data_IF_288543381438
#
_entry.id   IF_288543381438
#
_cell.length_a   1.000
_cell.length_b   1.000
_cell.length_c   1.000
_cell.angle_alpha   90.00
_cell.angle_beta   90.00
_cell.angle_gamma   90.00
#
_symmetry.space_group_name_H-M   'P 1'
#
loop_
_entity.id
_entity.type
_entity.pdbx_description
1 polymer ?
#
# COMPACT_ATOMS: atom_id res chain seq x y z
N UNK A 1 27.01 22.97 -29.15
CA UNK A 1 26.91 21.72 -28.58
C UNK A 1 28.39 20.83 -28.66
N UNK A 2 29.21 20.20 -27.93
CA UNK A 2 29.60 19.70 -27.56
C UNK A 2 29.12 18.15 -28.14
N UNK A 3 29.97 17.65 -29.28
CA UNK A 3 29.25 16.03 -29.76
C UNK A 3 30.21 15.37 -28.70
N UNK A 4 29.46 14.55 -27.74
CA UNK A 4 30.45 13.66 -26.77
C UNK A 4 31.13 12.66 -27.86
N UNK A 5 32.57 12.03 -28.11
CA UNK A 5 33.41 11.44 -29.32
C UNK A 5 33.36 10.19 -28.02
N UNK A 6 32.84 9.03 -27.87
CA UNK A 6 32.89 8.02 -27.40
C UNK A 6 34.00 7.08 -28.23
N UNK A 7 35.25 7.20 -27.17
CA UNK A 7 36.79 6.65 -27.77
C UNK A 7 36.40 5.39 -28.44
N UNK A 8 36.95 4.37 -29.28
CA UNK A 8 36.82 2.65 -29.39
C UNK A 8 37.35 1.92 -28.25
N UNK A 9 37.57 2.52 -27.11
CA UNK A 9 37.62 1.44 -25.97
C UNK A 9 36.95 1.59 -25.15
N UNK A 10 36.35 2.98 -25.32
CA UNK A 10 34.94 2.84 -24.52
C UNK A 10 33.72 2.27 -24.77
N UNK A 11 33.87 2.09 -26.32
CA UNK A 11 32.63 1.14 -26.73
C UNK A 11 33.15 -0.29 -26.55
N UNK A 12 34.45 -0.80 -26.38
CA UNK A 12 34.36 -1.73 -26.05
C UNK A 12 34.11 -2.47 -25.14
N UNK A 13 34.50 -1.49 -24.00
CA UNK A 13 34.18 -1.42 -22.77
C UNK A 13 32.67 -1.54 -22.00
N UNK A 14 32.03 -0.28 -22.97
CA UNK A 14 30.58 -0.57 -22.76
C UNK A 14 29.85 -1.74 -23.14
N UNK A 15 30.43 -2.22 -24.68
CA UNK A 15 30.07 -3.59 -25.23
C UNK A 15 29.97 -4.61 -24.53
N UNK A 16 31.48 -5.16 -23.91
CA UNK A 16 31.40 -5.88 -22.69
C UNK A 16 30.75 -5.94 -21.65
N UNK A 17 30.59 -4.39 -21.02
CA UNK A 17 29.79 -4.39 -20.17
C UNK A 17 28.13 -4.81 -20.58
N UNK A 18 27.60 -4.30 -21.78
CA UNK A 18 26.12 -5.05 -22.35
C UNK A 18 26.29 -6.37 -22.43
N UNK A 19 27.26 -6.87 -23.07
CA UNK A 19 27.53 -8.27 -23.39
C UNK A 19 27.36 -9.23 -21.59
N UNK A 20 28.19 -8.70 -21.28
CA UNK A 20 28.16 -8.91 -19.38
C UNK A 20 26.63 -8.74 -18.64
N UNK A 21 26.03 -7.98 -18.72
CA UNK A 21 24.68 -7.89 -18.31
C UNK A 21 23.75 -9.02 -19.16
N UNK A 22 23.72 -9.03 -20.58
CA UNK A 22 23.27 -9.87 -21.68
C UNK A 22 23.30 -11.35 -20.97
N UNK A 23 24.65 -11.75 -20.16
CA UNK A 23 24.78 -13.20 -19.84
C UNK A 23 25.11 -13.53 -18.26
N UNK A 24 24.41 -11.70 -17.64
CA UNK A 24 23.68 -13.01 -16.41
C UNK A 24 21.95 -13.74 -17.12
N UNK A 25 22.04 -14.62 -17.78
CA UNK A 25 20.90 -15.74 -17.45
C UNK A 25 19.94 -15.03 -16.76
N UNK A 26 18.81 -13.95 -17.14
CA UNK A 26 17.61 -13.49 -16.28
C UNK A 26 17.17 -15.02 -15.41
N UNK A 27 17.55 -15.44 -14.56
CA UNK A 27 16.79 -16.74 -14.03
C UNK A 27 15.48 -16.42 -13.49
N UNK A 28 14.83 -16.97 -14.32
CA UNK A 28 13.15 -16.46 -14.47
C UNK A 28 12.51 -16.38 -13.16
N UNK A 29 11.42 -15.71 -12.47
CA UNK A 29 10.75 -15.90 -11.36
C UNK A 29 10.61 -17.24 -10.56
N UNK A 30 10.30 -18.61 -11.56
CA UNK A 30 10.52 -19.70 -11.55
C UNK A 30 12.06 -20.41 -10.64
N UNK A 31 11.94 -21.14 -9.08
CA UNK A 31 12.87 -21.69 -8.52
C UNK A 31 13.57 -22.55 -9.44
N UNK A 32 14.91 -22.92 -9.05
CA UNK A 32 15.63 -23.92 -9.94
C UNK A 32 14.97 -25.05 -10.12
N UNK A 33 15.08 -25.48 -11.01
CA UNK A 33 14.73 -26.83 -11.28
C UNK A 33 13.17 -27.03 -11.46
N UNK A 34 12.25 -25.81 -11.53
CA UNK A 34 10.57 -25.94 -11.45
C UNK A 34 10.68 -25.15 -13.14
N UNK A 35 9.65 -26.32 -13.51
CA UNK A 35 9.63 -26.13 -14.90
C UNK A 35 8.35 -24.79 -14.78
N UNK A 36 7.86 -24.12 -15.57
CA UNK A 36 6.93 -22.97 -15.49
C UNK A 36 5.31 -23.78 -15.78
N UNK A 37 4.62 -23.51 -15.03
CA UNK A 37 3.39 -24.16 -14.92
C UNK A 37 2.05 -23.04 -16.13
N UNK A 38 1.38 -23.70 -16.92
CA UNK A 38 0.32 -23.57 -17.83
C UNK A 38 0.12 -22.33 -17.35
N UNK A 39 0.37 -21.33 -18.36
CA UNK A 39 -0.47 -19.31 -18.34
C UNK A 39 -2.05 -19.53 -17.48
N UNK A 40 -2.22 -19.07 -16.62
CA UNK A 40 -3.40 -18.66 -15.86
C UNK A 40 -3.13 -17.32 -15.46
N UNK A 41 -4.23 -16.02 -16.65
CA UNK A 41 -4.11 -15.02 -16.76
C UNK A 41 -5.53 -14.29 -15.54
N UNK A 42 -5.10 -13.14 -15.36
CA UNK A 42 -5.70 -12.77 -14.78
C UNK A 42 -7.62 -12.71 -14.91
N UNK A 43 -7.73 -12.68 -16.10
CA UNK A 43 -8.89 -12.95 -16.65
C UNK A 43 -9.55 -14.31 -16.02
N UNK A 44 -9.10 -15.48 -16.14
CA UNK A 44 -9.03 -16.48 -16.14
C UNK A 44 -9.26 -16.60 -14.35
N UNK A 45 -8.47 -15.95 -13.49
CA UNK A 45 -8.38 -15.92 -11.98
C UNK A 45 -10.00 -15.18 -11.59
N UNK A 46 -10.36 -14.06 -12.58
CA UNK A 46 -11.77 -13.97 -12.41
C UNK A 46 -12.87 -14.64 -12.86
N UNK A 47 -12.82 -15.47 -13.90
CA UNK A 47 -14.05 -16.42 -14.38
C UNK A 47 -13.70 -17.94 -13.74
N UNK A 48 -12.81 -18.01 -12.47
CA UNK A 48 -13.42 -19.38 -11.65
C UNK A 48 -11.88 -20.11 -11.40
N UNK A 49 -10.76 -19.92 -12.43
CA UNK A 49 -9.57 -20.58 -12.21
C UNK A 49 -9.10 -19.95 -11.29
N UNK A 50 -8.07 -20.83 -10.21
CA UNK A 50 -7.74 -21.03 -8.64
C UNK A 50 -6.26 -21.05 -9.17
N UNK A 51 -4.92 -20.24 -8.51
CA UNK A 51 -3.55 -20.63 -8.81
C UNK A 51 -3.28 -21.18 -6.93
N UNK A 52 -2.40 -22.00 -6.73
CA UNK A 52 -1.99 -21.83 -5.54
C UNK A 52 -0.41 -21.60 -5.58
N UNK A 53 -0.62 -21.64 -4.28
CA UNK A 53 0.95 -21.03 -3.86
C UNK A 53 2.43 -22.13 -4.44
N UNK A 54 3.12 -21.89 -5.17
CA UNK A 54 4.12 -22.65 -5.86
C UNK A 54 3.84 -22.53 -7.08
N UNK A 55 2.72 -21.77 -7.73
CA UNK A 55 2.63 -21.14 -9.32
C UNK A 55 3.80 -20.67 -9.48
N UNK A 56 4.35 -20.90 -10.63
CA UNK A 56 5.27 -19.75 -11.48
C UNK A 56 4.53 -19.58 -13.03
N UNK A 57 5.16 -18.73 -13.06
CA UNK A 57 4.87 -17.85 -14.72
C UNK A 57 5.88 -16.97 -14.98
N UNK A 58 6.77 -16.95 -15.76
CA UNK A 58 7.41 -15.95 -16.49
C UNK A 58 6.69 -14.75 -16.84
N UNK A 59 5.59 -15.34 -18.02
CA UNK A 59 4.59 -14.38 -18.33
C UNK A 59 4.58 -13.11 -18.11
N UNK A 60 4.54 -11.80 -18.71
CA UNK A 60 3.91 -10.55 -17.55
C UNK A 60 2.73 -10.75 -17.52
N UNK A 61 1.77 -11.28 -18.42
CA UNK A 61 -0.17 -11.19 -19.04
C UNK A 61 -0.63 -12.67 -17.75
N UNK A 62 0.50 -12.81 -16.97
CA UNK A 62 0.08 -14.10 -15.59
C UNK A 62 -0.43 -13.40 -14.97
N UNK A 63 -1.91 -13.95 -14.32
CA UNK A 63 -2.79 -13.32 -12.85
C UNK A 63 -1.46 -12.92 -11.97
N UNK A 64 -0.50 -14.03 -11.37
CA UNK A 64 0.18 -13.99 -10.41
C UNK A 64 0.92 -12.54 -10.72
N UNK A 65 1.58 -12.48 -11.55
CA UNK A 65 2.59 -11.09 -11.98
C UNK A 65 1.85 -9.99 -11.55
N UNK A 66 0.14 -9.82 -11.98
CA UNK A 66 -0.78 -8.89 -12.07
C UNK A 66 -1.01 -9.07 -10.20
N UNK A 67 -1.47 -9.99 -9.94
CA UNK A 67 -1.80 -10.09 -8.30
C UNK A 67 -0.61 -9.11 -7.23
N UNK A 68 0.30 -9.78 -7.76
CA UNK A 68 2.03 -9.15 -7.12
C UNK A 68 2.18 -7.58 -7.36
N UNK A 69 1.90 -7.03 -8.73
CA UNK A 69 2.22 -5.54 -8.74
C UNK A 69 0.88 -5.53 -8.32
N UNK A 70 -0.01 -5.36 -7.82
CA UNK A 70 -1.27 -4.64 -7.28
C UNK A 70 -0.78 -4.58 -5.39
N UNK A 71 -0.72 -6.28 -4.99
CA UNK A 71 -0.03 -6.15 -3.58
C UNK A 71 1.58 -5.08 -3.38
N UNK A 72 2.29 -4.90 -4.39
CA UNK A 72 3.11 -4.04 -4.46
C UNK A 72 2.68 -2.47 -4.20
N UNK A 73 2.05 -2.17 -4.76
CA UNK A 73 1.25 -0.67 -5.09
C UNK A 73 0.56 -0.54 -4.04
N UNK A 74 -0.15 -1.67 -3.46
CA UNK A 74 -1.29 -1.51 -1.71
C UNK A 74 -0.39 -0.86 -0.62
N UNK A 75 1.40 -2.01 -0.71
CA UNK A 75 2.21 -1.86 0.45
C UNK A 75 2.35 -3.17 0.97
N UNK A 76 1.31 -4.39 0.85
CA UNK A 76 1.50 -5.26 1.63
C UNK A 76 3.28 -6.12 0.59
N UNK A 77 3.41 -6.45 -0.60
CA UNK A 77 4.14 -7.38 -1.22
C UNK A 77 5.87 -6.42 -0.71
N UNK A 78 6.44 -6.09 0.01
CA UNK A 78 7.81 -4.64 0.23
C UNK A 78 8.88 -5.88 -0.62
N UNK A 79 8.40 -6.95 -1.96
CA UNK A 79 9.41 -7.39 -2.16
C UNK A 79 10.46 -6.93 -3.78
N UNK A 80 11.48 -6.97 -4.59
CA UNK A 80 11.97 -6.14 -5.24
C UNK A 80 12.41 -7.02 -6.27
N UNK A 81 13.03 -8.07 -6.25
CA UNK A 81 12.40 -9.17 -7.28
C UNK A 81 11.88 -9.51 -8.48
N UNK A 82 12.26 -10.35 -9.01
CA UNK A 82 11.41 -11.05 -10.42
C UNK A 82 9.57 -11.23 -9.69
N UNK A 83 8.67 -10.91 -10.54
CA UNK A 83 7.35 -10.93 -10.20
C UNK A 83 6.96 -12.36 -11.27
N UNK A 84 6.04 -13.33 -10.74
CA UNK A 84 5.82 -14.38 -11.54
C UNK A 84 5.56 -15.72 -10.41
N UNK A 85 6.77 -15.73 -9.49
CA UNK A 85 6.26 -16.98 -8.50
C UNK A 85 5.60 -16.60 -7.33
N UNK A 86 4.59 -17.59 -7.31
CA UNK A 86 3.31 -17.50 -6.14
C UNK A 86 4.35 -18.30 -4.82
N UNK A 87 5.34 -17.44 -4.18
CA UNK A 87 6.40 -18.07 -2.97
C UNK A 87 5.35 -17.61 -1.84
N UNK A 88 6.22 -17.80 -0.56
CA UNK A 88 5.94 -17.58 0.52
C UNK A 88 5.54 -15.99 1.03
N UNK A 89 6.85 -15.18 0.14
CA UNK A 89 5.94 -13.44 0.47
C UNK A 89 5.09 -13.13 -0.30
N UNK A 90 4.55 -14.02 -1.38
CA UNK A 90 3.38 -13.62 -2.02
C UNK A 90 2.25 -14.30 -1.15
N UNK A 91 2.22 -14.89 -0.37
CA UNK A 91 1.01 -15.83 0.34
C UNK A 91 0.84 -14.98 1.62
N UNK A 92 2.52 -14.26 2.12
CA UNK A 92 1.97 -13.64 3.13
C UNK A 92 1.67 -12.67 2.90
N UNK A 93 1.83 -12.16 1.98
CA UNK A 93 1.40 -10.27 1.14
C UNK A 93 -0.04 -10.47 1.02
N UNK A 94 -0.60 -11.72 0.60
CA UNK A 94 -2.45 -11.87 0.10
C UNK A 94 -2.66 -11.99 1.69
N UNK A 95 -2.08 -12.51 2.73
CA UNK A 95 -2.56 -13.23 4.42
C UNK A 95 -3.01 -11.99 4.78
N UNK A 96 -1.83 -11.12 4.77
CA UNK A 96 -2.07 -9.73 5.61
C UNK A 96 -2.64 -8.77 4.65
N UNK A 97 -3.00 -9.07 3.26
CA UNK A 97 -4.10 -8.18 2.45
C UNK A 97 -5.71 -8.61 3.01
N UNK A 98 -5.85 -9.67 3.25
CA UNK A 98 -7.35 -10.56 3.93
C UNK A 98 -7.14 -10.23 5.28
N UNK A 99 -6.18 -10.07 6.11
CA UNK A 99 -6.37 -9.55 7.60
C UNK A 99 -6.95 -8.09 7.52
N UNK A 100 -6.09 -7.56 6.31
CA UNK A 100 -6.47 -5.90 6.65
C UNK A 100 -7.92 -5.38 5.68
N UNK A 101 -8.39 -6.70 5.18
CA UNK A 101 -9.71 -6.59 4.81
C UNK A 101 -10.81 -6.89 4.73
N UNK A 102 -10.49 -7.96 5.21
CA UNK A 102 -11.78 -8.95 5.50
C UNK A 102 -11.43 -9.56 6.91
N UNK A 103 -12.19 -9.16 8.29
CA UNK A 103 -11.01 -9.87 9.77
C UNK A 103 -12.04 -11.10 9.48
N UNK A 104 -12.87 -11.69 9.11
CA UNK A 104 -13.23 -12.88 9.08
C UNK A 104 -12.67 -14.36 8.33
N UNK A 105 -11.34 -14.32 7.83
CA UNK A 105 -10.82 -15.00 7.10
C UNK A 105 -9.63 -15.12 7.64
N UNK A 106 -9.34 -16.15 8.11
CA UNK A 106 -8.16 -16.86 8.30
C UNK A 106 -7.40 -17.52 7.39
N UNK A 107 -7.19 -16.84 6.22
CA UNK A 107 -6.91 -17.35 5.12
C UNK A 107 -5.06 -17.27 4.98
N UNK A 108 -4.33 -18.29 5.21
CA UNK A 108 -2.86 -18.30 4.73
C UNK A 108 -2.50 -17.63 3.76
N UNK A 109 -3.10 -17.27 2.52
CA UNK A 109 -3.02 -16.63 1.35
C UNK A 109 -2.32 -17.58 0.36
N UNK A 110 -2.53 -18.93 0.76
CA UNK A 110 -1.95 -20.10 0.01
C UNK A 110 -2.73 -20.15 -1.37
N UNK A 111 -3.90 -19.75 -1.83
CA UNK A 111 -4.88 -19.81 -2.86
C UNK A 111 -5.11 -18.58 -3.69
N UNK A 112 -5.46 -18.16 -4.74
CA UNK A 112 -5.79 -16.90 -5.44
C UNK A 112 -6.76 -17.52 -6.49
N UNK A 113 -7.86 -16.71 -6.18
CA UNK A 113 -9.10 -17.19 -7.22
C UNK A 113 -10.31 -15.94 -7.44
N UNK A 114 -11.29 -15.80 -7.55
CA UNK A 114 -12.05 -14.83 -8.43
C UNK A 114 -12.34 -13.86 -6.86
N UNK A 115 -12.19 -14.77 -5.97
CA UNK A 115 -12.77 -13.88 -4.74
C UNK A 115 -11.69 -13.00 -4.37
N UNK A 116 -10.24 -13.51 -4.37
CA UNK A 116 -8.96 -12.49 -4.27
C UNK A 116 -8.63 -11.53 -5.13
N UNK A 117 -9.60 -11.73 -5.98
CA UNK A 117 -8.84 -10.90 -7.65
C UNK A 117 -10.25 -9.79 -7.07
N UNK A 118 -11.53 -10.05 -6.59
CA UNK A 118 -12.44 -9.24 -6.96
C UNK A 118 -12.29 -7.95 -5.46
N UNK A 119 -11.29 -8.74 -4.73
CA UNK A 119 -10.98 -7.60 -3.45
C UNK A 119 -9.89 -6.52 -3.58
N UNK A 120 -8.81 -6.83 -4.76
CA UNK A 120 -7.65 -6.51 -5.39
C UNK A 120 -8.00 -5.55 -6.30
N UNK A 121 -9.19 -5.93 -6.70
CA UNK A 121 -10.07 -4.59 -7.63
C UNK A 121 -10.31 -3.63 -7.43
N UNK A 122 -11.18 -3.97 -6.30
CA UNK A 122 -12.11 -2.93 -5.45
C UNK A 122 -11.09 -3.26 -3.99
N UNK A 123 -9.97 -2.82 -3.32
CA UNK A 123 -9.81 -3.21 -1.96
C UNK A 123 -11.12 -2.43 -0.60
N UNK A 124 -11.64 -1.72 -0.80
CA UNK A 124 -12.63 -1.08 -0.47
C UNK A 124 -14.30 -1.08 -0.36
N UNK A 125 -13.94 -2.79 -0.79
CA UNK A 125 -15.50 -3.72 -1.03
C UNK A 125 -15.48 -4.46 0.08
N UNK A 126 -14.40 -4.52 0.58
CA UNK A 126 -14.68 -6.03 1.60
C UNK A 126 -15.12 -5.31 3.30
N UNK A 127 -14.86 -3.70 3.01
CA UNK A 127 -15.57 -3.13 4.38
C UNK A 127 -16.51 -2.83 4.18
N UNK A 128 -18.05 -4.28 3.71
CA UNK A 128 -19.22 -3.84 2.96
C UNK A 128 -19.78 -3.33 4.30
N UNK A 129 -19.26 -3.25 5.46
CA UNK A 129 -20.11 -2.90 6.80
C UNK A 129 -19.66 -0.80 7.01
N UNK A 130 -18.50 -0.28 6.35
CA UNK A 130 -18.55 0.78 6.25
C UNK A 130 -18.22 1.69 5.07
N UNK A 131 -18.87 2.70 4.92
CA UNK A 131 -18.32 3.62 3.69
C UNK A 131 -17.13 4.03 3.92
N UNK A 132 -16.58 4.36 3.01
CA UNK A 132 -15.45 4.83 2.30
C UNK A 132 -15.28 6.53 3.77
N UNK A 133 -15.98 7.21 3.98
CA UNK A 133 -16.41 7.91 4.08
C UNK A 133 -16.13 7.92 6.00
N UNK A 134 -16.63 6.86 6.56
CA UNK A 134 -16.81 6.38 7.56
C UNK A 134 -15.40 5.74 7.97
N UNK A 135 -14.61 4.89 7.05
CA UNK A 135 -13.22 4.70 7.27
C UNK A 135 -12.40 5.62 7.69
N UNK A 136 -12.73 6.51 6.55
CA UNK A 136 -11.64 8.34 6.99
C UNK A 136 -11.75 8.86 8.20
N UNK A 137 -13.13 8.80 8.36
CA UNK A 137 -13.83 9.63 9.86
C UNK A 137 -13.14 9.17 10.92
N UNK A 138 -13.12 7.24 11.14
CA UNK A 138 -12.61 6.75 12.14
C UNK A 138 -11.18 7.05 12.55
N UNK A 139 -10.38 7.01 10.77
CA UNK A 139 -8.75 7.35 10.76
C UNK A 139 -8.40 8.61 11.50
N UNK A 140 -9.23 9.97 11.05
CA UNK A 140 -8.73 11.04 12.04
C UNK A 140 -9.32 11.26 12.98
N UNK A 141 -10.43 10.61 13.94
CA UNK A 141 -10.73 10.09 15.18
C UNK A 141 -9.86 9.42 16.10
N UNK A 142 -9.31 8.53 15.38
CA UNK A 142 -8.47 7.62 16.19
C UNK A 142 -7.05 8.11 16.25
N UNK A 143 -6.12 8.93 15.12
CA UNK A 143 -4.90 9.61 15.05
C UNK A 143 -5.10 11.36 15.25
N UNK A 144 -5.99 11.76 15.57
CA UNK A 144 -6.05 13.40 15.76
C UNK A 144 -7.58 13.84 16.66
N UNK A 145 -8.02 12.84 17.61
CA UNK A 145 -9.22 13.23 18.11
C UNK A 145 -8.48 14.08 19.38
N UNK A 146 -7.40 14.14 19.67
CA UNK A 146 -6.74 15.54 20.80
C UNK A 146 -5.88 16.79 20.36
N UNK A 147 -6.00 16.97 18.84
CA UNK A 147 -5.28 18.09 18.29
C UNK A 147 -6.48 18.99 17.76
N UNK A 148 -7.75 19.23 17.69
CA UNK A 148 -8.42 20.05 17.27
C UNK A 148 -8.43 20.04 16.05
N UNK A 149 -9.66 21.09 15.48
CA UNK A 149 -9.61 21.10 14.00
C UNK A 149 -9.04 21.31 13.10
N UNK A 150 -7.81 22.06 13.49
CA UNK A 150 -6.80 22.09 12.63
C UNK A 150 -5.70 20.99 12.54
N UNK A 151 -5.90 20.17 13.41
CA UNK A 151 -4.90 18.46 13.62
C UNK A 151 -5.38 17.49 12.96
N UNK A 152 -6.37 17.15 13.04
CA UNK A 152 -7.67 16.95 12.18
C UNK A 152 -7.61 17.24 10.58
N UNK A 153 -7.80 18.16 10.20
CA UNK A 153 -7.76 18.75 8.38
C UNK A 153 -5.97 18.66 8.33
N UNK A 154 -5.39 18.32 9.28
CA UNK A 154 -3.91 18.09 8.86
C UNK A 154 -3.59 17.19 8.43
N UNK A 155 -3.91 15.80 9.47
CA UNK A 155 -4.53 14.28 8.83
C UNK A 155 -4.93 13.79 7.67
N UNK A 156 -6.31 14.57 7.46
CA UNK A 156 -6.96 14.67 6.60
C UNK A 156 -5.79 15.04 5.14
N UNK A 157 -5.07 16.05 5.33
CA UNK A 157 -4.74 16.46 3.96
C UNK A 157 -3.56 15.62 3.61
N UNK A 158 -3.23 15.26 4.53
CA UNK A 158 -1.68 13.54 4.65
C UNK A 158 -2.84 12.78 3.33
N UNK A 159 -3.65 12.13 4.04
CA UNK A 159 -4.60 11.06 3.53
C UNK A 159 -4.69 11.29 2.03
N UNK A 160 -4.86 13.03 1.42
CA UNK A 160 -5.28 12.93 0.30
C UNK A 160 -3.94 13.26 -0.48
N UNK A 161 -3.20 13.89 -0.07
CA UNK A 161 -1.76 13.59 -0.63
C UNK A 161 -1.26 12.39 -1.19
N UNK A 162 -1.29 11.48 -0.25
CA UNK A 162 -0.75 10.02 -0.41
C UNK A 162 -1.83 9.68 -1.46
N UNK A 163 -3.48 9.62 -1.26
CA UNK A 163 -4.20 8.95 -2.05
C UNK A 163 -4.13 9.81 -3.84
N UNK A 164 -3.68 10.91 -4.07
CA UNK A 164 -3.21 11.44 -5.01
C UNK A 164 -1.81 10.92 -5.79
N UNK A 165 -1.05 10.57 -5.05
CA UNK A 165 0.52 10.40 -5.51
C UNK A 165 0.40 9.23 -6.07
N UNK A 166 -0.13 8.04 -5.00
CA UNK A 166 0.04 6.55 -4.84
C UNK A 166 -1.28 6.11 -4.85
N UNK A 167 -2.62 6.48 -5.29
CA UNK A 167 -3.80 6.07 -5.48
C UNK A 167 -4.12 5.58 -6.82
N UNK A 168 -4.85 4.62 -7.25
CA UNK A 168 -5.02 4.04 -8.18
C UNK A 168 -6.52 4.76 -9.13
N UNK A 169 -5.49 6.03 -9.81
CA UNK A 169 -6.37 6.47 -10.77
C UNK A 169 -7.77 5.73 -11.30
N UNK A 170 -8.23 5.19 -11.57
CA UNK A 170 -9.73 4.95 -11.23
C UNK A 170 -10.68 4.71 -10.57
N UNK A 171 -9.95 4.70 -9.41
CA UNK A 171 -11.31 4.91 -8.07
C UNK A 171 -11.05 6.15 -8.13
N UNK A 172 -12.82 6.94 -7.25
CA UNK A 172 -12.51 7.45 -6.95
C UNK A 172 -12.01 7.85 -5.99
N UNK A 173 -11.45 9.68 -5.53
CA UNK A 173 -10.59 10.37 -5.06
C UNK A 173 -11.54 9.90 -3.58
N UNK A 174 -12.22 9.39 -2.66
CA UNK A 174 -12.83 9.28 -1.58
C UNK A 174 -11.98 7.48 -1.13
N UNK A 175 -12.94 6.61 -2.34
CA UNK A 175 -11.95 5.49 -2.15
C UNK A 175 -10.60 5.14 -2.37
N UNK A 176 -9.56 6.23 -2.98
CA UNK A 176 -7.95 6.24 -2.64
C UNK A 176 -7.91 6.53 -1.13
N UNK A 177 -8.53 7.54 -0.87
CA UNK A 177 -8.39 8.17 0.54
C UNK A 177 -8.52 6.71 1.56
N UNK A 178 -9.48 6.26 1.39
CA UNK A 178 -10.31 5.41 2.67
C UNK A 178 -8.83 4.09 2.13
N UNK A 179 -8.56 3.59 0.83
CA UNK A 179 -7.59 2.61 0.85
C UNK A 179 -6.11 3.42 1.39
N UNK A 180 -5.86 4.54 0.94
CA UNK A 180 -4.09 5.03 2.21
C UNK A 180 -4.80 4.64 3.54
N UNK A 181 -5.97 5.30 4.22
CA UNK A 181 -5.95 5.06 5.79
C UNK A 181 -5.92 3.70 6.08
N UNK A 182 -6.47 2.91 5.38
CA UNK A 182 -6.50 1.18 5.47
C UNK A 182 -4.91 0.87 5.50
N UNK A 183 -3.87 1.49 4.44
CA UNK A 183 -2.62 0.56 4.47
C UNK A 183 -2.28 0.30 5.48
N UNK A 184 -1.42 -1.50 5.09
CA UNK A 184 -1.01 -1.50 6.55
C UNK A 184 0.19 -0.49 7.08
N UNK A 185 0.24 -0.69 8.43
CA UNK A 185 1.67 0.05 9.24
C UNK A 185 1.38 1.54 9.24
N UNK A 186 0.37 2.11 8.30
CA UNK A 186 0.56 3.71 8.49
C UNK A 186 -0.03 4.48 9.15
N UNK A 187 -1.12 3.76 9.73
CA UNK A 187 -1.85 4.58 10.89
C UNK A 187 -2.31 3.92 12.03
N UNK A 188 -2.18 3.96 13.45
CA UNK A 188 -2.05 2.85 14.57
C UNK A 188 -3.59 2.46 14.78
N UNK A 189 -4.51 3.06 14.24
CA UNK A 189 -5.61 3.08 14.48
C UNK A 189 -6.04 1.53 13.91
N UNK A 190 -5.41 1.17 12.76
CA UNK A 190 -5.70 -0.27 11.79
C UNK A 190 -5.08 -1.11 12.46
N UNK A 191 -3.97 -0.59 13.19
CA UNK A 191 -2.97 -1.77 13.71
C UNK A 191 -3.70 -2.74 14.97
N UNK A 192 -3.34 -4.28 14.56
CA UNK A 192 -3.95 -5.12 15.68
C UNK A 192 -3.44 -4.76 16.76
N UNK A 193 -2.28 -3.97 17.38
CA UNK A 193 -1.97 -3.86 18.75
C UNK A 193 -2.26 -2.18 19.43
N UNK A 194 -3.28 -1.54 18.47
CA UNK A 194 -3.21 -0.19 19.48
C UNK A 194 -4.79 -0.01 19.89
N UNK A 195 -5.41 -0.81 19.70
CA UNK A 195 -7.02 -1.10 20.42
C UNK A 195 -7.46 -1.79 21.10
N UNK A 196 -6.92 -3.04 20.82
CA UNK A 196 -7.38 -4.23 21.23
C UNK A 196 -7.46 -5.14 19.86
N UNK A 197 -8.61 -6.10 20.01
CA UNK A 197 -9.04 -6.72 18.80
C UNK A 197 -9.44 -5.82 18.18
N UNK A 198 -8.74 -6.49 16.92
CA UNK A 198 -8.85 -5.13 15.40
C UNK A 198 -10.03 -4.26 15.67
N UNK A 199 -10.33 -3.26 15.56
CA UNK A 199 -11.31 -3.05 15.36
C UNK A 199 -12.58 -2.87 14.09
N UNK A 200 -11.61 -3.28 12.98
CA UNK A 200 -12.01 -3.65 11.60
C UNK A 200 -12.19 -5.14 11.81
N UNK A 201 -12.30 -6.29 12.46
CA UNK A 201 -12.52 -7.17 12.77
C UNK A 201 -13.73 -7.36 13.48
N UNK A 202 -14.21 -6.43 14.51
CA UNK A 202 -15.22 -6.97 15.69
C UNK A 202 -16.55 -6.76 14.72
N UNK A 203 -16.66 -7.36 13.87
CA UNK A 203 -18.65 -7.82 13.62
C UNK A 203 -19.32 -6.84 13.03
N UNK A 204 -18.64 -5.51 12.57
CA UNK A 204 -19.70 -4.48 12.15
C UNK A 204 -18.88 -3.40 13.21
N UNK A 205 -18.32 -3.21 14.29
CA UNK A 205 -17.67 -2.37 15.20
C UNK A 205 -16.49 -1.47 14.47
N UNK A 206 -16.68 -0.03 13.90
CA UNK A 206 -15.47 0.31 13.97
C UNK A 206 -14.42 0.88 15.09
N UNK A 207 -15.04 0.54 16.38
CA UNK A 207 -14.53 0.79 18.27
C UNK A 207 -14.82 2.39 18.59
N UNK A 208 -15.73 3.03 17.35
CA UNK A 208 -16.28 4.23 17.72
C UNK A 208 -17.47 4.54 17.55
N UNK A 209 -18.63 5.17 18.23
CA UNK A 209 -19.92 5.01 18.00
C UNK A 209 -19.97 6.19 16.77
N UNK A 210 -20.95 6.08 16.09
CA UNK A 210 -21.25 6.83 14.75
C UNK A 210 -21.19 8.74 14.76
N UNK A 211 -22.09 9.02 16.15
CA UNK A 211 -22.38 10.56 16.36
C UNK A 211 -21.09 10.85 16.69
N UNK A 212 -19.62 10.20 17.29
CA UNK A 212 -18.64 10.89 17.42
C UNK A 212 -17.45 10.77 16.23
N UNK A 213 -18.21 10.19 15.04
CA UNK A 213 -17.88 10.58 13.73
C UNK A 213 -17.87 11.75 13.14
N UNK A 214 -19.27 12.20 13.62
CA UNK A 214 -19.45 13.35 12.90
C UNK A 214 -19.09 14.87 12.40
N UNK A 215 -18.50 15.05 12.86
CA UNK A 215 -16.92 16.30 13.21
C UNK A 215 -16.45 15.96 11.89
N UNK A 216 -15.89 14.72 12.04
CA UNK A 216 -15.01 14.21 11.28
C UNK A 216 -15.42 14.26 9.99
N UNK A 217 -16.42 13.79 9.91
CA UNK A 217 -17.23 13.81 8.60
C UNK A 217 -17.47 14.81 7.46
N UNK A 218 -17.94 15.75 8.70
CA UNK A 218 -17.90 17.43 8.17
C UNK A 218 -16.69 17.59 7.40
N UNK A 219 -15.88 17.82 7.65
CA UNK A 219 -14.20 17.21 7.57
C UNK A 219 -14.64 16.92 6.22
N UNK A 220 -14.76 16.10 6.07
CA UNK A 220 -14.63 15.05 4.40
C UNK A 220 -15.78 15.67 3.24
N UNK A 221 -16.68 15.71 4.07
CA UNK A 221 -17.96 16.32 3.20
C UNK A 221 -17.42 17.59 2.22
N UNK A 222 -16.75 18.25 3.55
CA UNK A 222 -16.33 20.20 2.77
C UNK A 222 -14.96 20.12 2.20
N UNK A 223 -14.44 18.60 2.13
CA UNK A 223 -13.01 18.75 1.80
C UNK A 223 -12.08 19.74 2.35
N UNK A 224 -12.07 19.68 3.39
CA UNK A 224 -11.38 21.11 4.38
C UNK A 224 -10.00 20.41 4.54
N UNK A 225 -9.42 20.73 3.48
CA UNK A 225 -7.81 20.67 4.06
C UNK A 225 -7.29 22.01 4.61
N UNK A 226 -5.69 21.51 4.85
CA UNK A 226 -4.82 22.87 5.22
C UNK A 226 -3.76 22.59 4.46
N UNK A 227 -3.07 23.73 4.16
CA UNK A 227 -1.42 23.55 3.55
C UNK A 227 -0.40 23.24 4.64
N UNK A 228 -0.12 21.86 4.05
CA UNK A 228 0.74 21.17 4.75
C UNK A 228 2.22 21.21 4.16
N UNK A 229 2.18 21.89 3.13
CA UNK A 229 4.01 21.95 2.19
C UNK A 229 4.00 20.52 1.37
N UNK A 230 2.82 20.12 1.12
CA UNK A 230 2.58 18.44 -0.07
C UNK A 230 3.30 17.55 1.14
N UNK A 231 3.21 17.80 2.41
CA UNK A 231 3.75 16.49 3.34
C UNK A 231 3.05 14.83 2.84
N UNK A 232 3.44 13.85 3.13
CA UNK A 232 2.70 12.55 3.02
C UNK A 232 3.03 11.97 4.43
N UNK A 233 3.85 12.00 5.09
CA UNK A 233 4.75 11.68 6.57
C UNK A 233 4.25 12.81 7.82
N UNK A 234 3.81 11.95 8.50
CA UNK A 234 4.22 12.55 10.33
C UNK A 234 4.29 12.09 11.05
N UNK A 235 4.50 12.40 12.44
CA UNK A 235 4.99 11.76 13.79
C UNK A 235 4.42 12.77 14.48
N UNK A 236 3.79 12.05 15.98
CA UNK A 236 3.75 12.56 17.20
C UNK A 236 4.77 12.33 17.72
N UNK A 237 5.45 13.84 18.16
CA UNK A 237 6.70 13.68 18.98
C UNK A 237 6.56 13.45 20.50
N UNK A 238 5.11 13.64 21.08
CA UNK A 238 4.94 13.50 22.28
C UNK A 238 4.82 11.73 22.33
N UNK A 239 4.48 11.06 21.71
CA UNK A 239 3.97 9.88 21.54
C UNK A 239 5.00 8.64 20.87
N UNK A 240 6.29 9.33 20.08
CA UNK A 240 7.00 8.41 19.33
C UNK A 240 7.83 7.89 20.06
N UNK A 241 7.89 6.88 20.58
CA UNK A 241 8.32 5.48 21.03
C UNK A 241 9.37 4.59 19.75
N UNK A 242 9.16 5.43 18.35
CA UNK A 242 10.04 4.63 17.71
C UNK A 242 11.37 4.68 17.33
N UNK A 243 11.66 3.51 17.72
CA UNK A 243 13.70 3.24 17.92
C UNK A 243 13.73 3.37 16.42
N UNK A 244 13.62 3.55 15.33
CA UNK A 244 13.51 3.96 13.73
C UNK A 244 13.16 5.41 13.78
N UNK A 245 13.71 5.99 14.16
CA UNK A 245 13.34 7.62 13.73
C UNK A 245 13.79 8.33 12.59
N UNK A 246 12.56 7.62 11.49
CA UNK A 246 13.08 8.15 10.31
C UNK A 246 13.20 9.46 9.63
N UNK A 247 12.04 10.09 10.82
CA UNK A 247 11.70 11.40 11.00
C UNK A 247 13.68 12.62 10.21
N UNK A 248 14.77 11.81 11.31
CA UNK A 248 15.77 12.55 11.93
C UNK A 248 16.65 12.47 10.31
N UNK A 249 16.26 11.42 9.16
CA UNK A 249 17.00 11.39 7.92
C UNK A 249 16.52 12.25 7.23
N UNK A 250 17.63 13.60 7.06
CA UNK A 250 17.31 14.54 6.44
C UNK A 250 17.41 14.81 4.82
N UNK A 251 18.62 13.92 4.73
CA UNK A 251 18.42 13.41 3.05
C UNK A 251 17.16 12.88 1.98
N UNK A 252 16.50 12.10 3.31
CA UNK A 252 14.89 11.68 2.60
C UNK A 252 14.04 12.61 3.40
N UNK A 253 13.38 13.11 4.09
CA UNK A 253 12.32 14.06 4.45
C UNK A 253 12.70 15.11 4.76
N UNK A 254 12.16 16.05 4.75
CA UNK A 254 12.24 17.19 5.02
C UNK A 254 10.76 17.63 5.92
N UNK A 255 11.17 18.49 7.03
CA UNK A 255 10.14 19.05 7.99
C UNK A 255 9.17 20.27 7.52
N UNK A 256 8.03 20.42 6.95
CA UNK A 256 7.34 21.28 6.29
C UNK A 256 6.32 22.63 7.36
N UNK A 257 5.82 21.43 8.39
CA UNK A 257 4.74 21.99 9.01
C UNK A 257 4.75 21.11 10.49
N UNK A 258 4.86 22.05 11.57
CA UNK A 258 3.98 21.35 12.74
C UNK A 258 2.48 21.56 13.14
N UNK A 259 1.78 21.30 13.65
CA UNK A 259 0.66 21.71 14.15
C UNK A 259 0.12 20.32 15.60
N UNK A 260 0.29 21.49 16.94
CA UNK A 260 -0.19 20.48 18.12
C UNK A 260 1.20 19.79 18.23
N UNK A 261 1.44 18.90 18.41
CA UNK A 261 1.89 17.66 18.64
C UNK A 261 2.78 17.11 17.85
N UNK A 262 2.07 17.18 16.20
CA UNK A 262 2.27 16.19 15.08
C UNK A 262 3.39 17.49 13.89
N UNK A 263 4.20 16.93 13.73
CA UNK A 263 5.44 17.36 12.82
C UNK A 263 5.41 16.59 11.70
N UNK A 264 5.31 17.77 10.36
CA UNK A 264 4.80 16.70 9.07
C UNK A 264 5.86 16.75 8.46
N UNK A 265 5.94 15.91 7.47
CA UNK A 265 7.30 15.51 6.75
C UNK A 265 6.93 15.83 5.20
N UNK A 266 8.23 15.90 4.57
CA UNK A 266 7.84 15.76 2.53
C UNK A 266 9.03 15.03 2.16
N UNK A 267 8.99 14.09 1.76
CA UNK A 267 9.64 13.38 1.13
C UNK A 267 10.43 13.82 0.03
N UNK A 268 11.76 13.89 0.03
CA UNK A 268 12.81 14.65 -0.80
C UNK A 268 13.01 13.73 -1.95
#
# INVERSE_FOLDING_TARGET
>A
MSRLIISEEERKTIFSLYSLLEQKEEKGPCPEGKEEDELVTYEDLKNGKVIKKGYCSSNPNSGIVKVQKILKRLGYLKWNGLLGYYGNKTAEALSDFFKNQSCSRDTDGSALGPQTVTLLEDPNRYNRHYSNEDIIAATLWGEARGEGTEGQKAIYSILKNRAIKKGDPKLSLKARIAGEALRPMQFSYWNDKGFGDNPRCDKGNLGVDSNSLEPYKKIIDSDSTIDIGGATHYVNKKHATDTNKWWENKDKFKLVKTIGNHEFYKEI
#
